data_IF_660189578861
#
_entry.id   IF_660189578861
#
_cell.length_a   1.000
_cell.length_b   1.000
_cell.length_c   1.000
_cell.angle_alpha   90.00
_cell.angle_beta   90.00
_cell.angle_gamma   90.00
#
_symmetry.space_group_name_H-M   'P 1'
#
loop_
_entity.id
_entity.type
_entity.pdbx_description
1 polymer ?
#
# COMPACT_ATOMS: atom_id res chain seq x y z
N UNK A 1 10.02 18.44 23.59
CA UNK A 1 9.27 18.43 22.92
C UNK A 1 8.43 17.85 21.76
N UNK A 2 7.11 17.47 22.09
CA UNK A 2 6.56 16.64 20.11
C UNK A 2 7.49 15.69 19.86
N UNK A 3 7.52 14.30 19.96
CA UNK A 3 7.62 13.06 19.09
C UNK A 3 6.07 13.09 18.56
N UNK A 4 6.19 13.33 17.37
CA UNK A 4 4.74 13.72 16.48
C UNK A 4 4.68 11.91 16.35
N UNK A 5 3.73 11.44 16.79
CA UNK A 5 3.82 10.03 16.43
C UNK A 5 4.26 9.72 14.76
N UNK A 6 5.06 9.22 13.83
CA UNK A 6 5.19 9.08 12.85
C UNK A 6 3.86 8.76 12.32
N UNK A 7 3.18 8.99 11.38
CA UNK A 7 2.40 9.15 10.65
C UNK A 7 1.70 7.62 9.63
N UNK A 8 1.10 6.92 9.30
CA UNK A 8 0.75 5.86 8.86
C UNK A 8 1.66 5.84 7.36
N UNK A 9 1.15 7.58 6.51
CA UNK A 9 1.89 8.25 5.60
C UNK A 9 2.91 8.22 5.79
N UNK A 10 3.47 8.90 6.51
CA UNK A 10 5.09 8.60 6.70
C UNK A 10 5.83 7.58 7.03
N UNK A 11 5.07 6.20 7.67
CA UNK A 11 5.61 4.85 7.47
C UNK A 11 5.61 4.88 6.19
N UNK A 12 4.63 4.89 5.52
CA UNK A 12 4.42 4.46 3.89
C UNK A 12 5.70 4.37 3.03
N UNK A 13 6.02 5.98 3.41
CA UNK A 13 6.84 6.89 2.51
C UNK A 13 8.19 6.24 3.14
N UNK A 14 8.51 6.00 4.14
CA UNK A 14 9.85 5.06 4.47
C UNK A 14 10.12 3.58 3.96
N UNK A 15 8.59 2.91 4.09
CA UNK A 15 8.99 1.78 3.70
C UNK A 15 9.29 1.93 1.86
N UNK A 16 8.68 2.57 1.36
CA UNK A 16 9.04 2.63 0.22
C UNK A 16 10.07 3.13 -0.48
N UNK A 17 10.87 3.72 0.34
CA UNK A 17 12.22 4.21 -0.12
C UNK A 17 12.91 2.90 0.85
N UNK A 18 12.96 2.21 1.59
CA UNK A 18 13.84 1.49 2.09
C UNK A 18 13.65 0.00 1.14
N UNK A 19 12.39 -0.25 0.70
CA UNK A 19 12.37 -1.23 -0.70
C UNK A 19 12.75 -0.52 -2.01
N UNK A 20 13.39 0.41 -2.37
CA UNK A 20 14.45 0.99 -3.61
C UNK A 20 14.98 0.16 -4.02
N UNK A 21 15.91 -0.80 -3.30
CA UNK A 21 17.00 -1.80 -3.83
C UNK A 21 16.02 -3.14 -4.90
N UNK A 22 14.76 -3.01 -3.82
CA UNK A 22 14.12 -4.35 -4.38
C UNK A 22 13.26 -4.02 -5.54
N UNK A 23 13.30 -2.90 -5.44
CA UNK A 23 12.37 -2.07 -7.02
C UNK A 23 13.44 -2.49 -8.44
N UNK A 24 14.44 -2.09 -7.78
CA UNK A 24 15.75 -1.88 -9.07
C UNK A 24 16.03 -2.70 -9.59
N UNK A 25 15.88 -4.17 -8.81
CA UNK A 25 15.57 -5.65 -9.07
C UNK A 25 14.53 -6.33 -9.98
N UNK A 26 13.80 -5.45 -10.19
CA UNK A 26 12.36 -6.16 -10.69
C UNK A 26 12.68 -5.97 -12.10
N UNK A 27 11.79 -6.69 -13.28
CA UNK A 27 11.53 -6.15 -14.25
C UNK A 27 10.77 -5.09 -14.59
N UNK A 28 11.25 -4.15 -15.46
CA UNK A 28 10.46 -3.12 -15.77
C UNK A 28 8.79 -2.93 -15.62
N UNK A 29 8.31 -4.10 -16.17
CA UNK A 29 6.55 -4.45 -15.95
C UNK A 29 5.88 -5.23 -14.36
N UNK A 30 7.03 -4.78 -13.74
CA UNK A 30 6.79 -5.75 -12.28
C UNK A 30 7.42 -4.44 -11.25
N UNK A 31 8.19 -3.17 -11.96
CA UNK A 31 8.34 -1.63 -11.21
C UNK A 31 7.38 -1.21 -11.18
N UNK A 32 6.12 -0.92 -12.11
CA UNK A 32 5.12 -0.71 -12.38
C UNK A 32 4.22 -1.04 -11.61
N UNK A 33 3.81 -2.28 -11.38
CA UNK A 33 3.09 -2.97 -10.45
C UNK A 33 3.72 -2.49 -8.69
N UNK A 34 4.77 -2.68 -8.63
CA UNK A 34 5.29 -2.23 -7.18
C UNK A 34 4.87 -0.77 -7.21
N UNK A 35 5.22 0.22 -7.64
CA UNK A 35 4.91 1.52 -7.37
C UNK A 35 3.09 1.35 -7.07
N UNK A 36 2.47 0.61 -7.73
CA UNK A 36 0.92 0.73 -7.51
C UNK A 36 0.65 -0.29 -6.14
N UNK A 37 1.59 -0.48 -5.92
CA UNK A 37 0.77 -1.05 -4.23
C UNK A 37 1.01 0.33 -3.71
N UNK A 38 1.73 0.84 -3.61
CA UNK A 38 2.14 2.16 -2.71
C UNK A 38 0.88 3.29 -2.88
N UNK A 39 0.61 3.35 -3.99
CA UNK A 39 -0.50 4.29 -4.54
C UNK A 39 -1.97 3.65 -4.17
N UNK A 40 -2.35 2.31 -3.73
CA UNK A 40 -3.30 1.52 -3.23
C UNK A 40 -2.97 1.60 -1.65
N UNK A 41 -2.31 1.46 -0.96
CA UNK A 41 -1.82 1.30 0.09
C UNK A 41 -2.24 2.80 0.88
N UNK A 42 -2.12 4.14 -0.30
CA UNK A 42 -2.23 5.70 0.14
C UNK A 42 -3.88 4.91 0.62
N UNK A 43 -4.47 4.65 -0.79
CA UNK A 43 -5.97 5.11 -0.45
C UNK A 43 -6.42 4.75 0.50
N UNK A 44 -5.98 3.64 1.62
CA UNK A 44 -6.29 3.39 2.70
C UNK A 44 -6.10 4.04 3.88
N UNK A 45 -5.09 4.95 3.88
CA UNK A 45 -4.42 5.67 4.87
C UNK A 45 -5.24 5.55 6.01
N UNK A 46 -6.92 6.03 5.79
CA UNK A 46 -7.89 6.65 6.51
C UNK A 46 -8.06 5.65 7.45
N UNK A 47 -8.38 4.50 6.95
CA UNK A 47 -8.90 3.37 7.63
C UNK A 47 -7.88 2.57 8.50
N UNK A 48 -6.31 2.58 7.87
CA UNK A 48 -5.00 2.08 8.27
C UNK A 48 -5.22 2.60 9.95
N UNK A 49 -5.57 4.28 9.62
CA UNK A 49 -5.41 4.94 11.71
C UNK A 49 -6.15 4.71 12.18
N UNK A 50 -7.20 3.92 12.28
CA UNK A 50 -8.19 3.31 13.17
C UNK A 50 -7.34 1.98 13.23
N UNK A 51 -6.34 1.43 12.72
CA UNK A 51 -5.38 -0.01 13.39
C UNK A 51 -4.60 0.18 14.22
N UNK A 52 -4.26 1.18 14.97
CA UNK A 52 -3.82 2.18 16.19
C UNK A 52 -2.43 1.54 16.02
N UNK A 53 -1.44 1.38 14.70
CA UNK A 53 0.05 1.75 14.60
C UNK A 53 0.67 0.69 14.72
N UNK A 54 0.70 0.03 16.15
CA UNK A 54 1.37 -1.50 16.58
C UNK A 54 2.16 -2.18 15.94
N UNK A 55 1.62 -2.38 14.57
CA UNK A 55 1.79 -2.93 13.11
C UNK A 55 1.38 -2.16 12.03
N UNK A 56 2.37 -1.19 11.78
CA UNK A 56 1.54 0.04 10.66
C UNK A 56 2.30 -1.26 8.78
N UNK A 57 3.12 -2.07 8.78
CA UNK A 57 3.52 -2.89 8.30
C UNK A 57 2.18 -4.09 7.52
N UNK A 58 1.19 -4.92 9.06
CA UNK A 58 0.30 -5.52 8.47
C UNK A 58 -0.85 -4.81 7.86
N UNK A 59 -0.77 -3.22 8.43
CA UNK A 59 -2.15 -2.04 7.62
C UNK A 59 -1.67 -1.91 6.53
N UNK A 60 -0.57 -1.60 5.93
CA UNK A 60 0.16 -1.72 4.68
C UNK A 60 -0.57 -2.90 3.90
N UNK A 61 -0.21 -3.97 3.85
CA UNK A 61 -0.87 -5.42 3.53
C UNK A 61 -2.21 -5.66 3.67
N UNK A 62 -2.11 -5.33 4.60
CA UNK A 62 -4.48 -5.33 4.60
C UNK A 62 -4.85 -4.09 3.49
N UNK A 63 -4.50 -3.15 3.50
CA UNK A 63 -4.52 -2.00 2.99
C UNK A 63 -4.38 -2.02 1.16
N UNK A 64 -3.25 -2.77 0.86
CA UNK A 64 -3.14 -3.44 -0.60
C UNK A 64 -3.78 -4.31 -0.64
N UNK A 65 -4.81 -5.52 -0.62
CA UNK A 65 -5.09 -7.06 -0.38
C UNK A 65 -6.32 -6.02 -0.45
N UNK A 66 -7.34 -5.00 0.08
CA UNK A 66 -8.66 -4.89 0.03
C UNK A 66 -8.43 -3.76 -0.95
N UNK A 67 -7.51 -3.21 -1.50
CA UNK A 67 -7.06 -2.53 -2.74
C UNK A 67 -7.63 -3.51 -4.18
N UNK A 68 -6.69 -4.75 -3.81
CA UNK A 68 -6.90 -5.60 -4.89
C UNK A 68 -8.10 -6.21 -5.37
N UNK A 69 -8.67 -6.73 -3.67
CA UNK A 69 -10.16 -7.30 -3.79
C UNK A 69 -11.27 -6.82 -4.68
N UNK A 70 -11.15 -5.52 -4.36
CA UNK A 70 -12.02 -4.32 -5.46
C UNK A 70 -11.90 -3.93 -6.62
N UNK A 71 -10.38 -4.25 -7.08
CA UNK A 71 -10.29 -4.11 -8.42
C UNK A 71 -10.68 -5.37 -9.47
N UNK A 72 -10.45 -6.60 -8.42
CA UNK A 72 -10.39 -8.24 -8.98
C UNK A 72 -12.60 -8.13 -9.08
N UNK A 73 -12.83 -7.64 -8.36
CA UNK A 73 -14.37 -7.54 -8.51
C UNK A 73 -14.93 -7.05 -9.27
N UNK A 74 -14.90 -5.69 -9.80
CA UNK A 74 -14.43 -4.89 -10.58
C UNK A 74 -14.54 -5.34 -12.63
N UNK A 75 -13.45 -6.19 -12.08
CA UNK A 75 -12.86 -6.62 -13.06
C UNK A 75 -13.81 -7.76 -13.54
N UNK A 76 -13.92 -8.56 -12.88
CA UNK A 76 -15.04 -9.72 -13.27
C UNK A 76 -16.25 -9.51 -13.29
N UNK A 77 -17.09 -8.07 -12.63
CA UNK A 77 -18.39 -7.14 -12.87
C UNK A 77 -18.44 -7.05 -14.48
N UNK A 78 -17.00 -6.99 -15.04
CA UNK A 78 -16.59 -6.40 -16.45
C UNK A 78 -16.73 -7.66 -17.57
N UNK A 79 -16.23 -8.63 -17.10
CA UNK A 79 -16.24 -10.14 -17.71
C UNK A 79 -17.82 -10.73 -17.91
N UNK A 80 -18.51 -10.62 -16.89
CA UNK A 80 -19.62 -11.71 -16.92
C UNK A 80 -20.86 -10.45 -17.65
N UNK A 81 -20.17 -9.55 -17.73
CA UNK A 81 -21.43 -8.40 -19.02
C UNK A 81 -20.76 -8.43 -19.94
#
# INVERSE_FOLDING_TARGET
MGRTNPTYRDFLRRFEEEYQPFRRALRRSRTEDFDRLFVKARQHADAAGYANATEPELALVLSILVAQEAELRELRERVER
#
